data_IF_626724084699
#
_entry.id   IF_626724084699
#
_cell.length_a   1.000
_cell.length_b   1.000
_cell.length_c   1.000
_cell.angle_alpha   90.00
_cell.angle_beta   90.00
_cell.angle_gamma   90.00
#
_symmetry.space_group_name_H-M   'P 1'
#
loop_
_entity.id
_entity.type
_entity.pdbx_description
1 polymer ?
#
# COMPACT_ATOMS: atom_id res chain seq x y z
N UNK A 1 -7.20 -3.90 -2.13
CA UNK A 1 -6.81 -3.86 -3.36
C UNK A 1 -5.41 -4.35 -3.52
N UNK A 2 -4.27 -3.62 -2.71
CA UNK A 2 -2.85 -4.04 -2.29
C UNK A 2 -2.42 -5.82 -2.64
N UNK A 3 -3.54 -6.21 -1.34
CA UNK A 3 -3.33 -8.13 -1.80
C UNK A 3 -3.41 -8.70 -2.89
N UNK A 4 -5.40 -8.43 -3.09
CA UNK A 4 -5.13 -9.07 -4.05
C UNK A 4 -4.21 -8.64 -5.20
N UNK A 5 -3.86 -7.31 -5.45
CA UNK A 5 -3.10 -7.73 -7.37
C UNK A 5 -0.89 -8.25 -6.77
N UNK A 6 -0.61 -8.17 -5.48
CA UNK A 6 0.26 -8.99 -4.99
C UNK A 6 -0.01 -10.36 -5.35
N UNK A 7 -1.01 -10.81 -4.58
CA UNK A 7 -1.15 -12.41 -4.97
C UNK A 7 -1.28 -13.21 -6.45
N UNK A 8 -1.79 -12.25 -7.21
CA UNK A 8 -2.23 -12.57 -8.59
C UNK A 8 -0.79 -12.72 -9.41
N UNK A 9 -0.11 -11.29 -9.14
CA UNK A 9 1.61 -11.41 -9.61
C UNK A 9 2.34 -12.31 -9.26
N UNK A 10 1.93 -13.13 -8.05
CA UNK A 10 3.23 -13.99 -7.32
C UNK A 10 2.77 -15.18 -7.39
N UNK A 11 1.33 -15.43 -7.83
CA UNK A 11 0.37 -16.58 -7.77
C UNK A 11 0.93 -17.85 -6.91
N UNK A 12 0.97 -17.36 -5.69
CA UNK A 12 1.12 -18.30 -4.49
C UNK A 12 0.84 -19.74 -4.66
N UNK A 13 1.13 -21.10 -4.16
CA UNK A 13 0.68 -22.58 -3.84
C UNK A 13 -0.81 -22.23 -3.01
N UNK A 14 -1.48 -22.97 -3.24
CA UNK A 14 -2.60 -23.14 -2.45
C UNK A 14 -2.63 -23.35 -1.12
N UNK A 15 -1.43 -23.60 -0.21
CA UNK A 15 -1.23 -23.20 1.14
C UNK A 15 -0.59 -21.79 1.72
N UNK A 16 -0.02 -21.21 1.01
CA UNK A 16 0.54 -20.13 1.06
C UNK A 16 -0.87 -19.08 0.69
N UNK A 17 -1.66 -19.57 -0.06
CA UNK A 17 -3.30 -18.71 -0.20
C UNK A 17 -3.69 -18.57 1.22
N UNK A 18 -4.00 -19.90 1.82
CA UNK A 18 -4.66 -20.47 3.14
C UNK A 18 -4.06 -19.52 4.02
N UNK A 19 -2.51 -19.25 4.26
CA UNK A 19 -2.10 -18.94 5.12
C UNK A 19 -2.38 -17.33 5.49
N UNK A 20 -2.16 -17.10 4.64
CA UNK A 20 -2.67 -15.21 3.89
C UNK A 20 -3.93 -15.07 4.26
N UNK A 21 -5.11 -15.84 3.66
CA UNK A 21 -6.54 -15.53 4.16
C UNK A 21 -7.01 -15.57 6.17
N UNK A 22 -5.94 -16.90 6.57
CA UNK A 22 -5.95 -16.70 8.23
C UNK A 22 -5.81 -15.80 9.04
N UNK A 23 -4.38 -15.35 8.26
CA UNK A 23 -3.44 -13.99 8.91
C UNK A 23 -4.42 -13.28 8.96
N UNK A 24 -4.92 -12.17 8.10
CA UNK A 24 -6.24 -11.71 7.54
C UNK A 24 -7.34 -11.41 7.94
N UNK A 25 -7.50 -12.95 8.15
CA UNK A 25 -9.02 -13.14 9.03
C UNK A 25 -8.65 -12.73 10.71
N UNK A 26 -7.47 -13.26 11.08
CA UNK A 26 -7.53 -12.90 12.51
C UNK A 26 -7.00 -11.17 12.81
N UNK A 27 -6.38 -11.07 12.15
CA UNK A 27 -5.81 -9.32 11.73
C UNK A 27 -7.03 -8.57 11.71
N UNK A 28 -7.88 -8.77 10.99
CA UNK A 28 -9.29 -8.32 10.98
C UNK A 28 -10.08 -7.88 12.09
N UNK A 29 -10.28 -9.57 12.36
CA UNK A 29 -11.45 -9.32 13.75
C UNK A 29 -10.59 -9.07 14.86
N UNK A 30 -9.20 -9.39 14.89
CA UNK A 30 -8.67 -8.48 16.09
C UNK A 30 -9.09 -6.74 16.07
N UNK A 31 -8.26 -6.33 14.67
CA UNK A 31 -9.08 -4.86 15.09
C UNK A 31 -10.11 -4.38 15.01
N UNK A 32 -11.09 -5.48 14.75
CA UNK A 32 -12.77 -4.85 14.77
C UNK A 32 -13.08 -4.91 16.51
N UNK A 33 -12.18 -6.21 16.81
CA UNK A 33 -12.61 -6.10 18.47
C UNK A 33 -11.38 -5.00 19.15
N UNK A 34 -10.98 -5.00 18.98
CA UNK A 34 -9.94 -3.69 19.21
C UNK A 34 -10.91 -2.27 18.77
N UNK A 35 -11.14 -2.06 18.23
CA UNK A 35 -11.92 -0.73 17.23
C UNK A 35 -13.30 -0.79 18.12
N UNK A 36 -14.20 -1.80 18.97
CA UNK A 36 -14.82 -1.74 19.90
C UNK A 36 -14.41 -1.08 21.34
N UNK A 37 -13.23 -1.81 21.63
CA UNK A 37 -12.59 -1.23 22.66
C UNK A 37 -12.38 -0.25 23.08
N UNK A 38 -11.28 0.65 21.81
CA UNK A 38 -11.02 1.64 21.93
C UNK A 38 -10.14 2.46 20.38
N UNK A 39 -11.52 2.68 19.70
CA UNK A 39 -11.35 3.67 18.48
C UNK A 39 -10.10 4.27 17.98
N UNK A 40 -9.47 5.03 19.07
CA UNK A 40 -8.76 5.80 19.11
C UNK A 40 -7.23 5.38 18.97
N UNK A 41 -6.82 4.28 19.75
CA UNK A 41 -6.03 3.04 19.83
C UNK A 41 -5.87 2.61 18.26
N UNK A 42 -6.62 2.53 17.67
CA UNK A 42 -7.02 1.67 16.47
C UNK A 42 -6.69 2.51 15.06
N UNK A 43 -7.50 3.68 15.29
CA UNK A 43 -6.63 5.31 14.76
C UNK A 43 -5.54 4.62 14.34
N UNK A 44 -4.59 5.16 15.64
CA UNK A 44 -3.16 5.58 15.75
C UNK A 44 -2.37 4.44 15.41
N UNK A 45 -2.70 2.96 15.57
CA UNK A 45 -2.36 2.03 14.89
C UNK A 45 -2.17 1.78 13.32
N UNK A 46 -3.57 2.38 12.67
CA UNK A 46 -3.61 2.46 11.26
C UNK A 46 -2.37 3.40 10.29
N UNK A 47 -2.69 4.27 11.38
CA UNK A 47 -1.73 5.34 10.99
C UNK A 47 0.13 4.97 11.33
N UNK A 48 -0.05 4.58 12.52
CA UNK A 48 1.36 4.23 11.76
C UNK A 48 2.08 2.84 10.53
N UNK A 49 0.91 2.05 10.52
CA UNK A 49 0.77 0.82 9.40
C UNK A 49 1.00 1.85 8.31
N UNK A 50 0.32 3.00 7.95
CA UNK A 50 0.42 3.28 6.62
C UNK A 50 1.75 4.31 6.75
N UNK A 51 2.27 4.97 7.52
CA UNK A 51 3.85 5.33 7.58
C UNK A 51 4.85 4.51 7.63
N UNK A 52 4.91 3.52 7.44
CA UNK A 52 6.03 2.29 7.42
C UNK A 52 5.73 1.43 6.10
N UNK A 53 4.04 1.56 5.51
CA UNK A 53 3.88 1.29 4.27
C UNK A 53 4.51 2.35 3.36
N UNK A 54 4.06 3.39 3.54
CA UNK A 54 5.28 4.51 2.86
C UNK A 54 6.63 4.22 2.59
N UNK A 55 7.01 4.19 4.14
CA UNK A 55 8.73 4.22 4.07
C UNK A 55 9.39 3.09 2.95
N UNK A 56 8.31 1.50 3.30
CA UNK A 56 8.97 0.48 2.32
C UNK A 56 8.62 0.57 1.38
N UNK A 57 7.67 1.31 1.04
CA UNK A 57 7.82 1.75 -0.78
C UNK A 57 8.71 2.70 -0.82
N UNK A 58 9.03 3.36 -0.24
CA UNK A 58 10.19 4.49 -0.95
C UNK A 58 11.10 3.79 -0.98
N UNK A 59 11.66 2.95 -0.01
CA UNK A 59 13.00 2.13 -0.20
C UNK A 59 12.74 0.95 -1.46
N UNK A 60 11.95 0.40 -1.43
CA UNK A 60 11.50 -0.20 -2.48
C UNK A 60 12.21 0.33 -4.23
N UNK A 61 11.41 1.61 -4.24
CA UNK A 61 11.24 2.43 -5.20
C UNK A 61 13.12 2.54 -5.49
N UNK A 62 13.84 3.11 -4.10
CA UNK A 62 15.03 3.40 -4.28
C UNK A 62 15.92 2.00 -4.98
N UNK A 63 15.47 0.87 -4.31
CA UNK A 63 16.11 -0.43 -4.80
C UNK A 63 15.79 -0.90 -6.18
N UNK A 64 14.66 -0.52 -6.90
CA UNK A 64 14.44 -0.35 -8.15
C UNK A 64 15.32 0.54 -9.27
N UNK A 65 15.38 1.87 -8.71
CA UNK A 65 16.18 2.94 -9.35
C UNK A 65 17.63 2.38 -9.28
N UNK A 66 18.34 1.73 -8.13
CA UNK A 66 19.72 1.31 -8.22
C UNK A 66 20.11 0.30 -9.20
N UNK A 67 18.80 -0.78 -9.64
CA UNK A 67 19.14 -1.85 -10.41
C UNK A 67 18.94 -3.31 -9.99
N UNK A 68 18.75 -3.12 -8.22
CA UNK A 68 18.61 -4.30 -7.47
C UNK A 68 18.20 -5.48 -7.67
N UNK A 69 16.51 -4.73 -8.33
CA UNK A 69 15.50 -5.83 -8.69
C UNK A 69 15.61 -6.12 -10.38
N UNK A 70 16.70 -6.83 -10.74
CA UNK A 70 16.12 -6.51 -12.00
C UNK A 70 14.97 -7.59 -12.92
N UNK A 71 13.85 -7.74 -12.14
CA UNK A 71 12.83 -9.07 -12.50
C UNK A 71 12.16 -7.62 -12.27
N UNK A 72 11.86 -6.72 -11.61
CA UNK A 72 10.72 -5.60 -11.88
C UNK A 72 11.39 -4.65 -13.30
N UNK A 73 12.28 -4.54 -13.39
CA UNK A 73 12.93 -3.30 -14.39
C UNK A 73 12.38 -4.44 -15.75
N UNK A 74 12.51 -5.48 -15.91
CA UNK A 74 12.17 -6.37 -16.92
C UNK A 74 11.01 -6.02 -17.79
N UNK A 75 10.93 -5.14 -19.13
CA UNK A 75 10.03 -4.84 -19.94
C UNK A 75 9.09 -6.09 -20.49
N UNK A 76 9.16 -7.02 -20.33
CA UNK A 76 8.72 -7.85 -20.45
C UNK A 76 7.27 -8.50 -18.89
N UNK A 77 7.92 -7.87 -17.99
CA UNK A 77 6.86 -8.11 -16.87
C UNK A 77 5.73 -7.18 -17.12
N UNK A 78 4.92 -8.15 -17.21
CA UNK A 78 3.17 -7.47 -17.32
C UNK A 78 3.03 -7.15 -15.84
N UNK A 79 2.00 -6.09 -15.64
CA UNK A 79 1.66 -5.51 -14.53
C UNK A 79 0.02 -6.31 -14.41
N UNK A 80 -0.35 -6.68 -13.11
CA UNK A 80 -2.23 -7.39 -13.15
C UNK A 80 -2.80 -6.41 -13.66
N UNK A 81 -3.81 -7.56 -14.72
CA UNK A 81 -4.85 -6.03 -15.21
C UNK A 81 -5.96 -5.53 -14.42
N UNK A 82 -5.78 -6.08 -13.08
CA UNK A 82 -6.54 -5.42 -11.96
C UNK A 82 -6.30 -4.33 -11.28
N UNK A 83 -4.18 -4.67 -11.47
CA UNK A 83 -4.07 -3.12 -11.09
C UNK A 83 -4.01 -1.79 -11.72
N UNK A 84 -4.13 -2.19 -12.95
CA UNK A 84 -4.16 -0.98 -14.28
C UNK A 84 -5.55 -0.61 -13.97
N UNK A 85 -6.92 -1.62 -14.50
CA UNK A 85 -8.13 -1.10 -13.57
C UNK A 85 -8.24 0.07 -12.82
N UNK A 86 -7.65 -0.17 -11.69
CA UNK A 86 -8.05 -0.18 -9.88
C UNK A 86 -7.57 1.11 -10.29
N UNK A 87 -6.35 1.36 -10.70
CA UNK A 87 -5.74 3.04 -10.36
C UNK A 87 -5.59 3.62 -11.20
N UNK A 88 -6.31 3.56 -12.85
CA UNK A 88 -6.16 4.12 -14.07
C UNK A 88 -5.41 4.33 -14.46
N UNK A 89 -4.09 3.20 -14.76
CA UNK A 89 -3.15 3.98 -15.52
C UNK A 89 -3.05 3.96 -16.52
N UNK A 90 -2.68 5.22 -17.26
CA UNK A 90 -2.32 5.38 -18.57
C UNK A 90 -1.74 4.61 -19.14
N UNK A 91 -1.99 4.30 -20.90
CA UNK A 91 -0.88 3.37 -21.28
C UNK A 91 0.56 4.46 -21.38
N UNK A 92 1.63 3.77 -21.65
CA UNK A 92 3.12 4.07 -21.43
C UNK A 92 3.32 4.01 -20.27
N UNK A 93 2.71 4.62 -18.82
CA UNK A 93 3.26 4.18 -17.76
C UNK A 93 2.73 3.18 -16.88
N UNK A 94 3.00 1.90 -17.55
CA UNK A 94 2.36 0.57 -16.59
C UNK A 94 3.89 -0.63 -16.81
N UNK A 95 4.56 0.41 -15.80
CA UNK A 95 5.82 0.06 -15.38
C UNK A 95 5.71 -0.48 -13.84
N UNK A 96 6.76 -1.56 -12.92
CA UNK A 96 6.44 -2.10 -11.58
C UNK A 96 6.74 -0.58 -10.95
N UNK A 97 7.42 0.50 -11.19
CA UNK A 97 8.02 1.60 -10.91
C UNK A 97 6.84 2.83 -10.68
N UNK A 98 6.32 2.65 -11.44
CA UNK A 98 4.69 3.39 -11.72
C UNK A 98 3.49 2.75 -10.53
N UNK A 99 3.25 1.58 -10.70
CA UNK A 99 2.78 0.79 -10.02
C UNK A 99 2.53 1.11 -8.34
N UNK A 100 3.84 1.35 -7.98
CA UNK A 100 4.82 1.44 -6.36
C UNK A 100 4.24 2.92 -6.77
N UNK A 101 4.41 3.59 -7.39
CA UNK A 101 4.07 4.89 -6.84
C UNK A 101 2.92 5.39 -7.32
N UNK A 102 2.00 5.02 -7.77
CA UNK A 102 0.39 4.86 -7.58
C UNK A 102 -0.10 4.05 -6.14
N UNK A 103 0.49 3.40 -5.91
CA UNK A 103 0.06 2.63 -4.83
C UNK A 103 0.86 3.53 -3.56
N UNK A 104 1.95 4.14 -3.43
CA UNK A 104 2.31 5.21 -2.52
C UNK A 104 2.04 6.64 -2.19
N UNK A 105 1.41 7.46 -3.24
CA UNK A 105 0.88 8.18 -3.45
C UNK A 105 -0.98 8.11 -3.00
N UNK A 106 -1.39 7.29 -3.45
CA UNK A 106 -3.12 7.53 -3.71
C UNK A 106 -3.17 6.02 -2.73
N UNK A 107 -4.11 6.97 -1.48
CA UNK A 107 -5.05 6.38 -0.48
C UNK A 107 -5.83 6.20 -1.37
N UNK A 108 -7.12 5.25 -0.99
CA UNK A 108 -7.96 5.22 -1.71
C UNK A 108 -9.28 6.33 -1.61
N UNK A 109 -10.13 7.00 -2.57
CA UNK A 109 -10.79 8.39 -1.95
C UNK A 109 -11.69 7.91 -1.23
N UNK A 110 -12.34 6.99 -0.43
CA UNK A 110 -13.19 6.86 0.41
C UNK A 110 -12.69 6.40 1.81
N UNK A 111 -11.30 6.04 1.74
CA UNK A 111 -10.63 5.90 3.41
C UNK A 111 -9.62 7.35 3.73
N UNK A 112 -9.62 8.42 2.42
CA UNK A 112 -8.39 9.59 2.65
C UNK A 112 -9.93 10.35 3.44
N UNK A 113 -10.91 10.53 3.18
CA UNK A 113 -11.67 11.23 3.07
C UNK A 113 -11.98 11.45 4.99
N UNK A 114 -12.23 10.57 5.59
CA UNK A 114 -12.62 9.70 7.12
C UNK A 114 -11.56 10.23 7.73
N UNK A 115 -10.09 10.10 7.98
CA UNK A 115 -9.21 9.95 8.19
C UNK A 115 -8.24 11.33 7.79
N UNK A 116 -8.83 12.12 7.07
CA UNK A 116 -8.40 13.47 7.02
C UNK A 116 -9.44 14.42 8.13
N UNK A 117 -10.48 14.01 8.28
CA UNK A 117 -11.34 14.66 9.04
C UNK A 117 -10.92 14.25 10.97
N UNK A 118 -10.29 13.39 10.80
CA UNK A 118 -10.34 13.21 12.19
C UNK A 118 -8.94 13.27 13.19
N UNK A 119 -7.54 13.08 12.02
CA UNK A 119 -6.02 13.65 12.75
C UNK A 119 -5.55 14.89 12.16
N UNK A 120 -5.94 15.98 13.12
CA UNK A 120 -5.32 17.78 12.32
C UNK A 120 -4.24 17.29 12.82
N UNK A 121 -3.41 16.53 13.51
CA UNK A 121 -2.32 16.41 14.30
C UNK A 121 -0.78 15.66 12.70
N UNK A 122 -1.68 15.04 12.46
CA UNK A 122 -0.31 14.31 10.96
C UNK A 122 -0.88 15.23 9.80
N UNK A 123 -1.44 16.36 9.72
CA UNK A 123 -1.58 17.81 8.71
C UNK A 123 -0.12 18.03 8.91
N UNK A 124 0.28 18.58 9.55
CA UNK A 124 1.22 19.43 10.32
C UNK A 124 2.54 18.77 9.50
N UNK A 125 2.78 17.78 10.01
CA UNK A 125 4.10 16.85 9.45
C UNK A 125 4.24 16.88 8.26
N UNK A 126 3.05 16.41 7.49
CA UNK A 126 3.21 16.14 6.31
C UNK A 126 3.58 17.69 5.24
N UNK A 127 3.39 18.97 5.61
CA UNK A 127 3.58 19.79 5.04
C UNK A 127 4.71 20.61 5.26
N UNK A 128 5.01 20.37 6.42
CA UNK A 128 6.45 20.46 6.39
C UNK A 128 7.92 19.64 5.70
N UNK A 129 7.60 18.36 5.72
CA UNK A 129 8.45 17.52 5.08
C UNK A 129 8.51 18.08 3.54
N UNK A 130 7.30 18.81 2.91
CA UNK A 130 7.27 19.05 1.44
C UNK A 130 7.73 20.14 1.08
N UNK A 131 8.25 21.32 1.81
CA UNK A 131 8.49 22.11 1.50
C UNK A 131 10.60 22.54 2.30
N UNK A 132 10.97 21.27 2.07
CA UNK A 132 12.80 21.26 1.35
C UNK A 132 12.88 21.43 0.16
N UNK A 133 14.13 22.15 0.31
CA UNK A 133 14.17 22.21 -1.18
C UNK A 133 15.08 20.49 -1.56
#
# INVERSE_FOLDING_TARGET
MHLLTFLDMYRPGKLMRLMVFLAQGIFYNTMFVGYLLSPSFCHRLVGYLEDEAVATYTKCLDEIDKGRLPQWTDPNFKIPDLAVKYWNMPEGKRTMRDLILYIRVRPPPLLGLGMFLTCPRLMKHRIAASTTP
#
